data_IF_297235176544
#
_entry.id   IF_297235176544
#
_cell.length_a   1.000
_cell.length_b   1.000
_cell.length_c   1.000
_cell.angle_alpha   90.00
_cell.angle_beta   90.00
_cell.angle_gamma   90.00
#
_symmetry.space_group_name_H-M   'P 1'
#
loop_
_entity.id
_entity.type
_entity.pdbx_description
1 polymer ?
#
# COMPACT_ATOMS: atom_id res chain seq x y z
N UNK A 1 -8.02 13.50 14.14
CA UNK A 1 -6.28 13.67 14.75
C UNK A 1 -5.92 13.46 15.82
N UNK A 2 -5.98 14.92 16.79
CA UNK A 2 -5.24 15.25 17.81
C UNK A 2 -5.61 13.66 19.01
N UNK A 3 -6.37 13.40 19.12
CA UNK A 3 -7.12 12.10 19.76
C UNK A 3 -6.54 10.58 19.41
N UNK A 4 -6.58 10.42 17.87
CA UNK A 4 -6.71 9.36 17.28
C UNK A 4 -4.93 9.00 17.17
N UNK A 5 -3.77 9.90 16.50
CA UNK A 5 -2.74 10.13 16.67
C UNK A 5 -1.82 10.64 17.70
N UNK A 6 -2.66 10.51 18.80
CA UNK A 6 -1.86 11.24 20.46
C UNK A 6 -1.28 12.58 20.32
N UNK A 7 -0.07 13.08 21.09
CA UNK A 7 0.43 14.38 21.32
C UNK A 7 1.76 13.88 20.12
N UNK A 8 2.31 13.08 19.91
CA UNK A 8 3.70 13.36 19.55
C UNK A 8 4.02 12.46 18.26
N UNK A 9 3.03 11.89 17.55
CA UNK A 9 3.15 11.08 16.11
C UNK A 9 4.11 12.30 15.20
N UNK A 10 4.27 11.05 14.48
CA UNK A 10 5.39 11.42 13.08
C UNK A 10 4.66 12.29 12.22
N UNK A 11 3.17 12.45 12.26
CA UNK A 11 2.35 13.10 11.68
C UNK A 11 2.30 14.08 11.84
N UNK A 12 2.46 14.72 13.17
CA UNK A 12 2.00 15.70 13.72
C UNK A 12 3.27 16.46 14.11
N UNK A 13 4.29 16.17 14.28
CA UNK A 13 5.79 16.32 14.49
C UNK A 13 5.82 17.42 13.48
N UNK A 14 7.47 18.51 13.65
CA UNK A 14 7.94 18.96 12.65
C UNK A 14 9.43 19.11 12.28
N UNK A 15 9.92 19.58 11.51
CA UNK A 15 11.87 19.55 11.82
C UNK A 15 12.39 18.81 12.74
N UNK A 16 13.19 19.08 13.60
CA UNK A 16 14.22 18.13 14.72
C UNK A 16 13.38 17.37 15.33
N UNK A 17 11.96 16.93 15.35
CA UNK A 17 11.29 16.12 16.56
C UNK A 17 11.22 15.17 15.58
N UNK A 18 10.20 15.58 14.43
CA UNK A 18 10.44 14.74 12.99
C UNK A 18 11.27 13.82 12.75
N UNK A 19 12.47 14.53 12.37
CA UNK A 19 13.65 13.63 12.26
C UNK A 19 14.11 12.98 13.28
N UNK A 20 14.15 12.88 14.39
CA UNK A 20 14.46 12.27 15.63
C UNK A 20 13.38 10.75 15.48
N UNK A 21 12.46 11.25 15.74
CA UNK A 21 11.00 10.20 15.49
C UNK A 21 11.43 9.42 14.64
N UNK A 22 11.39 9.67 13.39
CA UNK A 22 11.45 9.20 11.95
C UNK A 22 12.61 8.17 12.29
N UNK A 23 14.03 9.17 12.69
CA UNK A 23 15.52 7.91 12.87
C UNK A 23 14.58 6.86 13.67
N UNK A 24 14.09 6.80 14.14
CA UNK A 24 13.90 5.22 15.84
C UNK A 24 12.78 4.72 15.06
N UNK A 25 12.05 5.16 14.43
CA UNK A 25 10.52 4.31 13.75
C UNK A 25 11.24 3.67 12.67
N UNK A 26 11.90 4.03 11.74
CA UNK A 26 12.19 3.47 10.78
C UNK A 26 13.28 2.54 10.69
N UNK A 27 14.11 2.07 11.91
CA UNK A 27 15.20 1.27 11.87
C UNK A 27 14.77 0.12 11.50
N UNK A 28 13.57 -0.71 12.06
CA UNK A 28 13.23 -2.30 11.93
C UNK A 28 12.44 -2.17 10.35
N UNK A 29 12.53 -0.98 10.06
CA UNK A 29 11.72 -0.82 8.92
C UNK A 29 12.33 -0.31 7.41
N UNK A 30 13.49 -0.32 7.33
CA UNK A 30 14.43 0.74 6.29
C UNK A 30 15.79 0.16 5.83
N UNK A 31 16.14 0.15 4.89
CA UNK A 31 18.04 -0.62 5.00
C UNK A 31 18.01 -1.98 4.90
N UNK A 32 18.09 -2.58 3.68
CA UNK A 32 18.32 -3.60 3.13
C UNK A 32 18.48 -5.09 4.46
N UNK A 33 19.11 -5.17 5.38
CA UNK A 33 19.79 -6.03 6.10
C UNK A 33 18.54 -6.45 7.18
N UNK A 34 18.09 -5.29 7.70
CA UNK A 34 16.69 -5.45 8.53
C UNK A 34 15.82 -5.89 8.04
N UNK A 35 15.34 -6.03 6.47
CA UNK A 35 14.02 -6.22 5.94
C UNK A 35 14.19 -7.76 4.82
N UNK A 36 15.73 -8.21 4.67
CA UNK A 36 15.81 -9.61 4.14
C UNK A 36 15.65 -10.82 5.16
N UNK A 37 15.54 -9.98 6.86
CA UNK A 37 15.55 -10.80 8.30
C UNK A 37 13.77 -11.10 8.02
N UNK A 38 12.72 -10.79 6.84
CA UNK A 38 10.94 -10.94 7.17
C UNK A 38 10.96 -12.15 5.40
N UNK A 39 11.77 -11.95 4.80
CA UNK A 39 11.45 -12.04 3.30
C UNK A 39 10.92 -13.92 3.73
N UNK A 40 11.70 -14.46 4.46
CA UNK A 40 11.10 -16.12 4.68
C UNK A 40 9.84 -15.91 5.28
N UNK A 41 9.79 -15.75 5.95
CA UNK A 41 8.41 -15.00 6.66
C UNK A 41 7.23 -14.46 6.68
N UNK A 42 7.17 -13.79 5.66
CA UNK A 42 6.50 -13.33 4.48
C UNK A 42 6.09 -14.27 3.39
N UNK A 43 7.16 -14.45 2.95
CA UNK A 43 6.79 -15.70 1.99
C UNK A 43 5.95 -17.33 2.54
N UNK A 44 6.74 -17.59 4.02
CA UNK A 44 5.83 -18.70 4.41
C UNK A 44 4.26 -18.35 4.70
N UNK A 45 4.03 -16.85 4.98
CA UNK A 45 2.64 -16.98 5.53
C UNK A 45 1.57 -16.43 3.92
N UNK A 46 2.56 -15.73 2.88
CA UNK A 46 1.85 -15.26 1.86
C UNK A 46 1.80 -17.29 1.28
N UNK A 47 2.80 -18.38 0.95
CA UNK A 47 2.34 -19.50 0.47
C UNK A 47 1.11 -20.14 1.33
N UNK A 48 1.29 -19.88 3.14
CA UNK A 48 0.28 -20.79 3.49
C UNK A 48 -0.89 -20.14 3.29
N UNK A 49 -1.52 -18.86 3.38
CA UNK A 49 -2.37 -18.33 2.98
C UNK A 49 -3.10 -18.50 1.59
N UNK A 50 -2.72 -18.73 0.82
CA UNK A 50 -2.85 -19.11 -1.31
C UNK A 50 -3.49 -20.37 -1.04
N UNK A 51 -2.41 -21.42 -0.71
CA UNK A 51 -2.72 -22.54 -0.26
C UNK A 51 -4.16 -22.42 0.63
N UNK A 52 -4.16 -22.18 2.10
CA UNK A 52 -5.53 -22.01 2.27
C UNK A 52 -6.80 -21.44 1.32
N UNK A 53 -6.67 -20.44 0.73
CA UNK A 53 -8.20 -19.70 0.14
C UNK A 53 -7.87 -20.81 -0.96
N UNK A 54 -7.31 -21.40 -1.32
CA UNK A 54 -7.38 -22.72 -2.75
C UNK A 54 -7.94 -24.24 -2.33
N UNK A 55 -7.42 -24.14 -1.04
CA UNK A 55 -8.22 -25.19 -1.11
C UNK A 55 -10.26 -25.22 -0.37
N UNK A 56 -10.04 -23.67 -0.20
CA UNK A 56 -11.58 -23.38 0.21
C UNK A 56 -12.68 -23.68 -1.32
N UNK A 57 -13.74 -24.97 -0.75
CA UNK A 57 -15.01 -24.75 -1.69
C UNK A 57 -15.96 -24.07 -1.94
N UNK A 58 -15.85 -22.85 -0.86
CA UNK A 58 -17.02 -21.68 -0.78
C UNK A 58 -16.34 -20.42 -1.40
N UNK A 59 -16.89 -19.64 -2.46
CA UNK A 59 -16.48 -18.24 -2.42
C UNK A 59 -15.95 -17.34 -1.18
N UNK A 60 -14.85 -16.87 -1.19
CA UNK A 60 -14.37 -15.78 -0.04
C UNK A 60 -14.60 -14.54 -0.71
N UNK A 61 -14.45 -13.50 0.63
CA UNK A 61 -14.38 -12.18 0.29
C UNK A 61 -12.42 -12.27 0.21
N UNK A 62 -12.40 -11.81 -0.96
CA UNK A 62 -11.20 -11.30 -1.26
C UNK A 62 -10.39 -10.51 -0.58
N UNK A 63 -10.97 -8.71 -0.68
CA UNK A 63 -10.36 -8.35 0.18
C UNK A 63 -10.52 -8.23 2.19
N UNK A 64 -11.37 -9.09 2.16
CA UNK A 64 -11.40 -9.22 3.74
C UNK A 64 -10.41 -10.43 4.33
N UNK A 65 -9.74 -11.33 3.21
CA UNK A 65 -8.69 -12.32 3.07
C UNK A 65 -7.51 -11.88 3.24
N UNK A 66 -7.06 -10.87 2.08
CA UNK A 66 -5.78 -10.02 1.92
C UNK A 66 -5.95 -9.40 3.26
N UNK A 67 -6.86 -8.51 3.66
CA UNK A 67 -6.84 -7.52 5.40
C UNK A 67 -6.43 -8.85 6.60
N UNK A 68 -6.35 -9.95 6.52
CA UNK A 68 -6.54 -10.71 7.66
C UNK A 68 -5.27 -11.43 7.24
N UNK A 69 -4.80 -11.54 6.00
CA UNK A 69 -3.24 -12.33 5.82
C UNK A 69 -2.13 -11.33 6.20
N UNK A 70 -2.48 -9.75 5.65
CA UNK A 70 -2.12 -8.53 5.78
C UNK A 70 -1.56 -8.39 7.66
N UNK A 71 -2.88 -8.83 8.20
CA UNK A 71 -2.89 -8.39 9.63
C UNK A 71 -1.83 -9.54 10.16
N UNK A 72 -2.26 -10.79 9.94
CA UNK A 72 -1.46 -12.17 10.16
C UNK A 72 0.42 -11.59 9.83
N UNK A 73 0.72 -11.05 8.64
CA UNK A 73 1.91 -10.70 8.57
C UNK A 73 2.74 -9.35 9.67
N UNK A 74 1.56 -8.19 9.72
CA UNK A 74 2.26 -6.90 10.47
C UNK A 74 1.92 -7.53 11.93
N UNK A 75 1.23 -8.27 12.87
CA UNK A 75 1.22 -8.47 14.04
C UNK A 75 3.03 -9.28 14.24
N UNK A 76 2.90 -10.54 12.98
CA UNK A 76 4.37 -11.33 13.21
C UNK A 76 5.50 -10.10 13.47
N UNK A 77 5.79 -9.04 12.53
CA UNK A 77 6.91 -8.10 12.18
C UNK A 77 7.21 -7.17 13.16
N UNK A 78 6.19 -6.49 13.85
CA UNK A 78 6.03 -5.99 15.01
C UNK A 78 5.98 -6.41 16.51
N UNK A 79 5.53 -7.51 16.83
CA UNK A 79 5.09 -8.11 18.27
C UNK A 79 6.05 -9.30 18.24
N UNK A 80 6.68 -10.15 17.43
CA UNK A 80 7.23 -11.33 17.33
C UNK A 80 6.95 -12.70 17.49
N UNK A 81 5.30 -12.83 17.72
CA UNK A 81 4.98 -13.59 18.31
C UNK A 81 4.21 -14.60 17.18
N UNK A 82 4.18 -16.09 17.13
CA UNK A 82 3.33 -17.25 16.50
C UNK A 82 2.47 -17.51 16.78
N UNK A 83 1.94 -17.46 17.85
CA UNK A 83 0.60 -18.20 18.67
C UNK A 83 -0.74 -17.21 18.91
N UNK A 84 -1.38 -16.67 17.90
CA UNK A 84 -2.58 -15.95 18.33
C UNK A 84 -3.34 -16.92 18.41
N UNK A 85 -3.95 -17.03 19.84
CA UNK A 85 -4.99 -17.20 20.75
C UNK A 85 -5.92 -16.51 21.25
N UNK A 86 -7.01 -16.82 20.91
CA UNK A 86 -7.92 -15.37 21.57
C UNK A 86 -7.97 -14.06 20.84
N UNK A 87 -9.06 -13.38 20.63
CA UNK A 87 -9.44 -11.51 20.78
C UNK A 87 -9.22 -10.99 18.88
N UNK A 88 -8.82 -12.28 17.70
CA UNK A 88 -9.03 -11.53 16.68
C UNK A 88 -9.74 -10.78 16.34
N UNK A 89 -11.48 -11.20 16.77
CA UNK A 89 -12.12 -10.36 15.84
C UNK A 89 -12.81 -9.12 16.73
N UNK A 90 -12.24 -8.43 17.87
CA UNK A 90 -11.83 -7.21 18.00
C UNK A 90 -11.23 -6.45 17.88
N UNK A 91 -9.77 -6.77 17.62
CA UNK A 91 -8.77 -6.38 16.92
C UNK A 91 -9.08 -5.96 15.73
N UNK A 92 -10.06 -7.06 14.60
CA UNK A 92 -10.42 -6.70 13.04
C UNK A 92 -11.22 -5.20 13.13
N UNK A 93 -11.90 -5.03 13.98
CA UNK A 93 -12.95 -3.99 14.06
C UNK A 93 -12.10 -2.74 14.16
N UNK A 94 -10.89 -2.82 15.02
CA UNK A 94 -10.31 -1.43 14.87
C UNK A 94 -9.14 -1.05 13.85
N UNK A 95 -8.65 -2.68 13.19
CA UNK A 95 -7.94 -2.20 12.37
C UNK A 95 -8.26 -1.71 11.18
N UNK A 96 -9.41 -2.04 10.67
CA UNK A 96 -10.40 -1.02 9.53
C UNK A 96 -9.87 0.86 9.62
N UNK A 97 -10.00 1.26 10.79
CA UNK A 97 -9.54 2.48 11.14
C UNK A 97 -8.06 3.18 11.49
N UNK A 98 -7.04 2.11 11.54
CA UNK A 98 -5.88 2.12 11.78
C UNK A 98 -4.61 1.33 10.54
N UNK A 99 -4.64 1.24 9.84
CA UNK A 99 -4.35 0.52 8.45
C UNK A 99 -3.31 1.99 7.48
N UNK A 100 -2.71 2.35 8.68
CA UNK A 100 -1.89 3.67 7.89
C UNK A 100 -0.27 3.65 8.60
N UNK A 101 0.21 2.50 9.07
CA UNK A 101 1.77 2.41 9.55
C UNK A 101 2.44 1.02 8.77
N UNK A 102 4.09 1.17 8.64
CA UNK A 102 4.35 0.95 7.79
C UNK A 102 5.65 1.11 7.22
N UNK A 103 7.08 0.48 7.17
CA UNK A 103 7.33 -1.23 6.60
C UNK A 103 8.55 -1.21 5.55
N UNK A 104 9.29 -2.35 5.56
CA UNK A 104 10.70 -3.06 5.16
C UNK A 104 10.93 -2.59 4.00
N UNK A 105 11.65 -3.55 3.27
CA UNK A 105 12.22 -3.27 1.39
C UNK A 105 12.82 -4.72 1.09
N UNK A 106 13.58 -4.69 -0.18
CA UNK A 106 14.53 -4.24 -0.72
C UNK A 106 15.10 -3.80 -1.96
N UNK A 107 15.82 -5.02 -3.46
CA UNK A 107 16.13 -4.60 -4.54
C UNK A 107 15.88 -4.65 -5.74
N UNK A 108 16.36 -3.46 -6.96
CA UNK A 108 15.63 -3.44 -8.32
C UNK A 108 16.54 -3.71 -8.99
N UNK A 109 16.74 -4.05 -10.07
CA UNK A 109 17.53 -4.00 -11.59
C UNK A 109 16.22 -4.15 -13.03
N UNK A 110 16.89 -3.63 -13.92
CA UNK A 110 15.66 -3.87 -15.42
C UNK A 110 15.76 -4.80 -15.89
N UNK A 111 14.72 -5.17 -16.52
CA UNK A 111 14.75 -6.50 -17.59
C UNK A 111 13.93 -8.48 -16.80
N UNK A 112 14.32 -8.36 -15.70
CA UNK A 112 13.81 -9.01 -14.43
C UNK A 112 12.37 -9.09 -14.10
N UNK A 113 11.47 -9.85 -14.20
CA UNK A 113 10.53 -10.09 -13.38
C UNK A 113 10.22 -9.49 -12.06
N UNK A 114 10.56 -9.29 -11.31
CA UNK A 114 10.77 -8.14 -10.55
C UNK A 114 10.91 -6.63 -10.66
N UNK A 115 11.12 -6.63 -11.60
CA UNK A 115 11.26 -5.00 -12.06
C UNK A 115 9.88 -4.84 -13.18
N UNK A 116 9.44 -5.76 -13.44
CA UNK A 116 8.21 -6.25 -13.91
C UNK A 116 7.00 -5.57 -13.10
N UNK A 117 7.10 -6.26 -12.08
CA UNK A 117 5.85 -6.28 -10.81
C UNK A 117 6.11 -5.30 -10.64
N UNK A 118 7.24 -4.14 -9.82
CA UNK A 118 7.24 -3.08 -9.37
C UNK A 118 6.20 -1.85 -10.41
N UNK A 119 6.26 -1.79 -11.90
CA UNK A 119 5.36 -1.12 -12.89
C UNK A 119 4.36 -1.41 -12.43
N UNK A 120 3.93 -2.88 -12.46
CA UNK A 120 2.56 -3.41 -12.28
C UNK A 120 1.66 -2.40 -10.58
N UNK A 121 3.06 -2.61 -9.94
CA UNK A 121 2.85 -2.34 -8.42
C UNK A 121 2.32 -0.36 -8.51
N UNK A 122 3.85 0.16 -9.43
CA UNK A 122 3.11 1.91 -9.15
C UNK A 122 1.56 2.16 -10.26
N UNK A 123 1.71 1.25 -11.57
CA UNK A 123 0.27 1.42 -11.80
C UNK A 123 -0.87 1.35 -11.13
N UNK A 124 -1.00 0.54 -10.29
CA UNK A 124 -1.70 -0.38 -9.29
C UNK A 124 -2.13 0.96 -7.81
N UNK A 125 -1.08 1.32 -7.71
CA UNK A 125 -1.13 2.77 -6.44
C UNK A 125 -1.39 3.84 -7.12
N UNK A 126 -1.37 3.87 -8.83
CA UNK A 126 -2.00 5.55 -9.34
C UNK A 126 -3.90 5.48 -10.05
N UNK A 127 -3.59 4.33 -10.10
CA UNK A 127 -5.43 4.22 -10.23
C UNK A 127 -6.15 3.64 -8.53
N UNK A 128 -5.06 3.15 -7.87
CA UNK A 128 -6.38 2.67 -6.59
C UNK A 128 -5.44 3.30 -5.34
N UNK A 129 -5.14 4.82 -5.44
CA UNK A 129 -4.44 5.42 -4.45
C UNK A 129 -4.83 4.96 -3.03
N UNK A 130 -4.88 4.41 -1.76
CA UNK A 130 -4.89 4.69 -0.47
C UNK A 130 -4.78 6.07 -0.27
N UNK A 131 -4.15 6.87 -0.53
CA UNK A 131 -3.77 8.38 0.07
C UNK A 131 -4.14 9.04 -1.14
N UNK A 132 -5.92 8.81 -1.18
CA UNK A 132 -6.44 9.64 -2.23
C UNK A 132 -6.41 11.30 -2.06
N UNK A 133 -5.82 11.81 -0.76
CA UNK A 133 -5.40 13.34 -0.23
C UNK A 133 -4.76 13.28 0.22
N UNK A 134 -3.88 14.66 0.82
CA UNK A 134 -3.15 14.79 2.15
C UNK A 134 -3.08 16.34 2.38
N UNK A 135 -3.21 16.02 3.40
CA UNK A 135 -3.83 17.45 4.63
C UNK A 135 -2.61 18.26 4.86
N UNK A 136 -2.80 19.66 5.04
CA UNK A 136 -1.59 20.43 5.52
C UNK A 136 -1.77 21.87 5.61
N UNK A 137 -1.55 22.45 6.56
CA UNK A 137 -1.81 23.53 7.35
C UNK A 137 -0.43 24.95 7.37
N UNK A 138 -1.11 25.98 6.66
CA UNK A 138 -0.32 27.20 5.80
C UNK A 138 0.97 27.65 7.22
N UNK A 139 1.89 27.40 7.46
CA UNK A 139 2.37 28.27 8.81
C UNK A 139 2.56 29.94 8.96
N UNK A 140 2.61 30.06 7.10
CA UNK A 140 2.77 31.52 7.09
C UNK A 140 1.88 31.91 6.25
N UNK A 141 1.63 33.30 5.70
CA UNK A 141 1.43 33.82 4.37
C UNK A 141 2.35 32.67 3.02
N UNK A 142 1.55 32.61 2.21
CA UNK A 142 2.66 32.54 0.78
C UNK A 142 1.68 32.37 0.02
N UNK A 143 2.06 32.49 -1.42
CA UNK A 143 2.08 32.78 -2.52
C UNK A 143 2.32 32.31 -3.43
N UNK A 144 1.28 31.04 -4.23
CA UNK A 144 1.25 30.27 -4.79
C UNK A 144 0.54 30.06 -6.30
N UNK A 145 0.78 30.56 -6.99
CA UNK A 145 0.81 30.91 -8.55
C UNK A 145 -0.57 32.16 -8.62
N UNK A 146 0.22 33.02 -8.07
CA UNK A 146 -0.60 34.35 -7.94
C UNK A 146 -1.41 34.31 -6.75
N UNK A 147 -1.90 33.45 -6.40
CA UNK A 147 -3.03 33.29 -5.12
C UNK A 147 -2.75 33.30 -3.95
N UNK A 148 -2.88 34.13 -2.82
CA UNK A 148 -2.61 34.25 -1.66
C UNK A 148 -3.20 33.09 -0.71
N UNK A 149 -2.30 32.25 -0.23
CA UNK A 149 -3.14 31.27 0.86
C UNK A 149 -2.54 32.21 2.26
N UNK A 150 -3.25 32.56 2.85
CA UNK A 150 -2.93 32.63 4.03
C UNK A 150 -2.68 32.22 5.65
N UNK A 151 -1.92 32.18 6.53
CA UNK A 151 -1.79 31.41 7.85
C UNK A 151 -2.83 30.74 8.17
N UNK A 152 -2.77 29.90 8.81
CA UNK A 152 -3.07 28.88 9.14
C UNK A 152 -4.58 27.89 8.48
N UNK A 153 -4.51 28.29 7.39
CA UNK A 153 -5.22 27.73 6.21
C UNK A 153 -5.38 26.27 6.06
N UNK A 154 -6.14 25.32 5.93
CA UNK A 154 -6.03 24.07 5.63
C UNK A 154 -5.95 23.86 3.86
N UNK A 155 -5.05 23.03 3.81
CA UNK A 155 -4.78 23.15 2.23
C UNK A 155 -4.97 21.27 2.23
N UNK A 156 -5.86 20.95 1.25
CA UNK A 156 -5.68 19.37 0.94
C UNK A 156 -5.29 19.11 -0.64
N UNK A 157 -3.86 18.64 -0.46
CA UNK A 157 -3.24 18.61 -1.83
C UNK A 157 -4.61 16.97 -2.66
N UNK A 158 -4.84 17.12 -3.33
CA UNK A 158 -5.80 15.69 -4.24
C UNK A 158 -5.22 15.13 -4.82
N UNK A 159 -4.01 14.01 -4.15
CA UNK A 159 -3.38 13.39 -5.04
C UNK A 159 -3.92 12.65 -5.82
N UNK A 160 -5.03 12.20 -6.00
CA UNK A 160 -6.26 11.41 -7.12
C UNK A 160 -6.66 12.23 -8.17
N UNK A 161 -6.43 13.65 -8.31
CA UNK A 161 -6.35 14.44 -9.25
C UNK A 161 -5.45 14.95 -10.37
N UNK A 162 -4.20 14.58 -9.47
CA UNK A 162 -2.72 14.36 -9.76
C UNK A 162 -2.64 13.33 -10.69
N UNK A 163 -2.82 12.06 -10.31
CA UNK A 163 -3.26 10.51 -11.02
C UNK A 163 -3.77 10.08 -11.64
N UNK A 164 -5.13 11.08 -12.24
CA UNK A 164 -6.02 11.03 -13.13
C UNK A 164 -6.36 12.03 -14.30
N UNK A 165 -5.03 12.70 -14.21
CA UNK A 165 -4.45 14.58 -14.69
C UNK A 165 -3.98 13.36 -16.45
N UNK A 166 -4.67 14.09 -17.53
CA UNK A 166 -4.66 13.99 -18.72
C UNK A 166 -2.98 14.56 -18.97
N UNK A 167 -2.82 15.24 -18.98
CA UNK A 167 -1.54 16.19 -19.35
C UNK A 167 -0.16 15.16 -18.43
N UNK A 168 -0.12 14.69 -17.33
CA UNK A 168 0.75 14.29 -16.36
C UNK A 168 0.74 12.36 -16.79
N UNK A 169 -0.71 11.81 -17.28
CA UNK A 169 -0.53 10.42 -17.51
C UNK A 169 -1.63 10.25 -18.67
N UNK A 170 -1.43 10.00 -19.86
CA UNK A 170 -1.92 10.05 -21.12
C UNK A 170 -2.97 8.89 -21.00
N UNK A 171 -4.10 8.69 -21.03
CA UNK A 171 -4.95 8.21 -21.30
C UNK A 171 -5.26 7.25 -19.75
N UNK A 172 -5.51 8.25 -18.78
CA UNK A 172 -5.36 7.89 -17.34
C UNK A 172 -5.95 6.84 -16.39
N UNK A 173 -7.16 6.28 -18.02
CA UNK A 173 -8.43 5.36 -16.69
C UNK A 173 -7.69 4.18 -17.36
N UNK A 174 -6.72 3.90 -18.70
CA UNK A 174 -6.44 2.85 -18.97
C UNK A 174 -5.23 1.98 -17.77
N UNK A 175 -5.42 0.94 -17.08
CA UNK A 175 -4.57 0.20 -16.40
C UNK A 175 -2.86 -0.38 -17.46
N UNK A 176 -1.78 0.78 -17.78
CA UNK A 176 -0.72 0.21 -18.60
C UNK A 176 0.28 0.70 -17.60
N UNK A 177 0.80 -1.24 -17.38
CA UNK A 177 2.20 -0.53 -16.78
C UNK A 177 3.57 -0.57 -17.65
N UNK A 178 3.20 -0.44 -18.97
CA UNK A 178 4.62 0.26 -19.83
C UNK A 178 5.02 1.55 -19.86
N UNK A 179 3.38 2.43 -19.15
CA UNK A 179 3.90 3.89 -18.71
C UNK A 179 4.89 4.19 -18.29
N UNK A 180 5.76 3.19 -17.17
CA UNK A 180 6.57 3.54 -16.24
C UNK A 180 8.00 3.49 -17.15
N UNK A 181 7.87 2.91 -18.26
CA UNK A 181 9.20 2.74 -18.82
C UNK A 181 9.88 4.10 -19.30
N UNK A 182 9.49 5.02 -20.15
CA UNK A 182 9.66 6.58 -20.39
C UNK A 182 9.52 7.42 -19.52
N UNK A 183 8.86 6.91 -18.06
CA UNK A 183 8.04 8.21 -17.44
C UNK A 183 8.94 9.07 -16.90
N UNK A 184 9.74 10.37 -17.71
CA UNK A 184 10.06 11.67 -17.05
C UNK A 184 9.29 12.28 -15.99
N UNK A 185 9.08 11.96 -15.19
CA UNK A 185 8.10 12.40 -14.62
C UNK A 185 8.43 13.62 -13.64
N UNK A 186 7.23 14.45 -13.78
CA UNK A 186 7.15 15.73 -13.15
C UNK A 186 7.25 16.12 -11.74
N UNK A 187 8.48 16.28 -10.78
CA UNK A 187 8.74 16.26 -9.07
C UNK A 187 7.46 16.21 -8.62
N UNK A 188 6.33 15.27 -8.83
CA UNK A 188 5.15 15.69 -7.63
C UNK A 188 4.05 15.05 -8.38
N UNK A 189 4.00 14.65 -9.44
CA UNK A 189 3.17 14.58 -10.47
C UNK A 189 2.35 12.72 -10.42
N UNK A 190 3.61 12.08 -9.62
CA UNK A 190 2.87 10.42 -8.49
C UNK A 190 4.08 10.00 -7.46
N UNK A 191 3.28 10.39 -6.31
CA UNK A 191 3.47 10.20 -5.01
C UNK A 191 3.06 9.54 -4.13
N UNK A 192 2.10 7.97 -4.65
CA UNK A 192 1.81 7.34 -3.79
C UNK A 192 2.03 6.89 -2.52
N UNK A 193 3.40 7.19 -2.08
CA UNK A 193 3.49 7.33 -0.41
C UNK A 193 4.56 8.41 -0.20
N UNK A 194 4.15 9.38 -0.40
CA UNK A 194 4.00 11.20 -0.52
C UNK A 194 5.08 11.15 -0.88
N UNK A 195 6.24 12.21 -0.36
CA UNK A 195 6.90 13.16 -0.85
C UNK A 195 8.38 13.32 0.14
N UNK A 196 9.36 13.59 -0.18
CA UNK A 196 10.81 14.04 0.59
C UNK A 196 10.90 13.54 2.09
N UNK A 197 10.99 14.90 3.00
CA UNK A 197 11.04 14.08 4.17
C UNK A 197 9.87 13.53 5.16
N UNK A 198 8.87 13.62 4.22
CA UNK A 198 7.43 13.19 4.46
C UNK A 198 6.97 11.95 3.61
N UNK A 199 7.85 11.64 2.81
CA UNK A 199 7.65 10.02 2.48
C UNK A 199 7.36 9.07 3.71
N UNK A 200 6.58 7.84 3.19
CA UNK A 200 6.12 7.07 4.24
C UNK A 200 7.21 6.51 4.49
N UNK A 201 7.38 5.89 5.70
CA UNK A 201 7.96 4.89 6.65
C UNK A 201 8.05 3.83 5.90
N UNK A 202 7.25 3.10 5.68
CA UNK A 202 6.81 2.05 4.48
C UNK A 202 6.39 1.97 2.70
N UNK A 203 6.57 2.99 2.43
CA UNK A 203 6.70 1.89 0.78
C UNK A 203 7.36 1.22 0.36
N UNK A 204 8.19 0.91 1.17
CA UNK A 204 9.15 -0.31 0.67
C UNK A 204 8.64 -1.57 0.56
N UNK A 205 8.76 -1.79 1.82
CA UNK A 205 7.97 -3.41 2.22
C UNK A 205 6.23 -3.26 1.81
N UNK A 206 5.65 -2.50 2.00
CA UNK A 206 4.43 -2.26 0.34
C UNK A 206 4.63 -2.95 -0.43
N UNK A 207 5.96 -2.66 -1.25
CA UNK A 207 6.63 -3.22 -1.93
C UNK A 207 6.82 -4.37 -2.29
N UNK A 208 7.40 -4.82 -0.59
CA UNK A 208 8.04 -6.16 -1.08
C UNK A 208 6.72 -7.00 -0.54
N UNK A 209 6.25 -7.40 0.34
CA UNK A 209 4.94 -7.73 0.83
C UNK A 209 3.85 -8.09 -1.04
N UNK A 210 3.88 -6.92 -1.50
CA UNK A 210 2.94 -6.88 -2.78
C UNK A 210 3.42 -7.77 -4.52
N UNK A 211 5.23 -7.44 -3.74
CA UNK A 211 6.17 -8.18 -4.79
C UNK A 211 6.04 -9.91 -4.48
N UNK A 212 5.82 -10.47 -3.09
CA UNK A 212 6.08 -11.79 -2.92
C UNK A 212 4.58 -12.15 -3.09
N UNK A 213 4.20 -11.64 -2.80
CA UNK A 213 2.14 -11.83 -2.84
C UNK A 213 2.16 -11.59 -4.72
N UNK A 214 2.28 -11.11 -5.27
CA UNK A 214 2.40 -11.67 -7.17
C UNK A 214 3.11 -12.20 -7.17
N UNK A 215 4.44 -12.65 -7.11
CA UNK A 215 5.28 -13.66 -7.52
C UNK A 215 4.49 -14.83 -7.03
N UNK A 216 3.95 -15.21 -5.94
CA UNK A 216 3.66 -16.79 -5.32
C UNK A 216 2.25 -16.58 -6.77
N UNK A 217 1.33 -15.39 -6.01
CA UNK A 217 -0.37 -15.57 -6.67
C UNK A 217 -0.30 -15.71 -8.38
N UNK A 218 0.68 -15.16 -8.85
CA UNK A 218 0.50 -15.09 -10.38
C UNK A 218 1.06 -15.97 -10.64
N UNK A 219 2.14 -16.95 -10.67
CA UNK A 219 2.61 -17.49 -10.96
C UNK A 219 1.76 -19.25 -10.48
N UNK A 220 0.92 -19.55 -9.30
CA UNK A 220 1.00 -20.50 -8.98
C UNK A 220 -0.94 -20.57 -9.03
N UNK A 221 -1.55 -19.53 -9.01
CA UNK A 221 -3.02 -18.97 -8.70
C UNK A 221 -3.85 -18.48 -9.67
N UNK A 222 -5.15 -18.92 -9.98
CA UNK A 222 -5.96 -18.00 -10.73
C UNK A 222 -7.07 -17.49 -9.83
N UNK A 223 -7.83 -16.34 -10.23
CA UNK A 223 -9.13 -15.54 -9.17
C UNK A 223 -10.18 -15.90 -10.55
N UNK A 224 -11.32 -16.88 -9.75
CA UNK A 224 -12.58 -16.52 -10.75
C UNK A 224 -13.38 -15.82 -9.81
N UNK A 225 -13.87 -14.52 -10.11
CA UNK A 225 -14.83 -13.64 -9.56
C UNK A 225 -16.08 -13.86 -10.10
N UNK A 226 -16.88 -14.09 -9.12
CA UNK A 226 -18.47 -14.26 -9.11
C UNK A 226 -19.51 -13.33 -9.61
N UNK A 227 -18.63 -11.64 -9.40
CA UNK A 227 -19.23 -10.51 -9.97
C UNK A 227 -18.40 -9.34 -10.23
N UNK A 228 -17.91 -9.88 -11.97
CA UNK A 228 -16.71 -8.75 -12.53
C UNK A 228 -17.58 -7.14 -12.85
N UNK A 229 -18.71 -7.24 -12.82
CA UNK A 229 -19.03 -6.00 -13.00
C UNK A 229 -19.38 -5.58 -11.80
N UNK A 230 -19.24 -6.16 -10.63
CA UNK A 230 -19.55 -5.16 -9.25
C UNK A 230 -18.93 -3.82 -9.03
N UNK A 231 -19.72 -3.21 -8.66
CA UNK A 231 -19.58 -1.38 -8.91
C UNK A 231 -18.83 -1.33 -7.13
N UNK A 232 -17.93 0.12 -7.88
CA UNK A 232 -17.05 -0.12 -7.33
C UNK A 232 -17.34 1.25 -6.02
N UNK A 233 -17.04 1.14 -4.82
CA UNK A 233 -17.20 2.17 -3.81
C UNK A 233 -15.78 3.13 -3.82
N UNK A 234 -15.96 4.51 -3.99
CA UNK A 234 -14.53 5.19 -4.30
C UNK A 234 -13.75 5.80 -2.70
N UNK A 235 -14.95 5.63 -1.85
CA UNK A 235 -14.30 6.49 -0.58
C UNK A 235 -14.93 5.62 0.77
N UNK A 236 -13.66 5.57 2.01
CA UNK A 236 -12.51 6.38 1.48
C UNK A 236 -11.38 5.87 0.18
N UNK A 237 -11.39 4.76 0.41
CA UNK A 237 -10.58 3.59 -0.42
C UNK A 237 -11.74 3.20 -1.60
N UNK A 238 -11.27 3.23 -3.04
CA UNK A 238 -11.41 2.16 -4.12
C UNK A 238 -11.63 1.03 -3.99
N UNK A 239 -12.64 0.43 -3.78
CA UNK A 239 -13.06 -1.26 -3.91
C UNK A 239 -14.08 -1.83 -4.23
N UNK A 240 -14.28 -3.05 -4.53
CA UNK A 240 -15.26 -3.72 -5.18
C UNK A 240 -16.54 -3.28 -3.96
N UNK A 241 -17.68 -3.60 -4.14
CA UNK A 241 -18.67 -3.14 -2.80
C UNK A 241 -19.32 -4.50 -2.53
N UNK A 242 -18.57 -5.89 -2.98
CA UNK A 242 -19.09 -7.41 -3.10
C UNK A 242 -17.85 -7.66 -1.81
N UNK A 243 -16.70 -6.94 -1.99
CA UNK A 243 -15.46 -7.28 -1.40
C UNK A 243 -14.46 -8.26 -2.30
N UNK A 244 -14.72 -8.05 -3.66
CA UNK A 244 -14.54 -9.32 -4.66
C UNK A 244 -14.22 -10.45 -4.19
N UNK A 245 -15.73 -10.96 -4.22
CA UNK A 245 -16.43 -12.31 -3.93
C UNK A 245 -15.86 -13.19 -5.54
N UNK A 246 -15.15 -14.29 -5.54
CA UNK A 246 -14.13 -14.65 -5.85
C UNK A 246 -13.56 -16.45 -5.07
N UNK A 247 -13.37 -17.37 -5.84
CA UNK A 247 -13.05 -17.96 -5.71
C UNK A 247 -11.30 -17.71 -6.02
N UNK A 248 -10.03 -18.79 -5.21
CA UNK A 248 -8.79 -18.70 -5.59
C UNK A 248 -8.99 -20.33 -6.02
N UNK A 249 -8.12 -20.25 -6.99
CA UNK A 249 -8.10 -21.35 -7.89
C UNK A 249 -6.23 -22.00 -8.38
N UNK A 250 -5.70 -23.11 -7.72
CA UNK A 250 -4.78 -23.43 -7.78
C UNK A 250 -4.17 -23.62 -9.27
N UNK A 251 -3.47 -23.14 -10.48
CA UNK A 251 -3.45 -22.97 -11.53
C UNK A 251 -2.65 -24.83 -11.69
N UNK A 252 -2.98 -25.30 -12.54
CA UNK A 252 -2.46 -26.36 -13.26
C UNK A 252 -1.20 -26.53 -13.96
N UNK A 253 -0.29 -27.20 -13.43
CA UNK A 253 1.31 -26.60 -13.40
C UNK A 253 1.84 -26.90 -14.53
N UNK A 254 1.71 -26.28 -15.94
CA UNK A 254 2.51 -26.42 -16.81
C UNK A 254 3.95 -25.58 -16.35
N UNK A 255 5.04 -26.86 -15.49
CA UNK A 255 6.28 -25.91 -14.96
C UNK A 255 7.18 -25.82 -16.36
N UNK A 256 7.94 -24.37 -15.91
CA UNK A 256 8.39 -23.76 -16.96
C UNK A 256 9.74 -24.37 -16.45
#
# INVERSE_FOLDING_TARGET
>A
MKRLFGRKSLIRVSKAEHQKLRRMTMAPISGHAALEMYIDHIEHTVISGLEEWSSMEKPLKLLTEIKELTFKLIWNIFMGSTSIDYTTKEMEALYDDVALGLFCFPINFPGFNFHKSLKVIDETLRLSSIAFATFREATTDININGKLIPKGWKVILWHRGLYMDEELHPSPQDFNPSRWDDFIGNPGAFTPFGLGVRLCPGRDLAKLEISIFLHHFLLNYKIQRYNPQCQLTYLPLPHPKDKCLARVLKAAGECV
#
